data_IF_006031692198
#
_entry.id   IF_006031692198
#
_cell.length_a   1.000
_cell.length_b   1.000
_cell.length_c   1.000
_cell.angle_alpha   90.00
_cell.angle_beta   90.00
_cell.angle_gamma   90.00
#
_symmetry.space_group_name_H-M   'P 1'
#
loop_
_entity.id
_entity.type
_entity.pdbx_description
1 polymer ?
#
# COMPACT_ATOMS: atom_id res chain seq x y z
N UNK A 1 -4.17 -12.47 9.94
CA UNK A 1 -5.02 -12.63 9.18
C UNK A 1 -4.96 -14.13 8.54
N UNK A 2 -6.40 -14.19 8.74
CA UNK A 2 -7.33 -16.32 9.56
C UNK A 2 -6.99 -17.00 7.79
N UNK A 3 -5.94 -17.07 7.44
CA UNK A 3 -6.16 -17.97 5.71
C UNK A 3 -6.75 -18.88 5.77
N UNK A 4 -7.32 -19.59 7.08
CA UNK A 4 -8.27 -20.50 6.62
C UNK A 4 -9.69 -19.83 6.39
N UNK A 5 -10.16 -18.66 6.69
CA UNK A 5 -11.43 -17.96 6.25
C UNK A 5 -11.42 -17.58 4.90
N UNK A 6 -10.40 -16.72 4.53
CA UNK A 6 -9.78 -16.83 3.26
C UNK A 6 -9.64 -18.12 2.16
N UNK A 7 -9.50 -18.85 2.33
CA UNK A 7 -9.43 -20.32 1.82
C UNK A 7 -10.63 -21.03 1.65
N UNK A 8 -11.47 -20.78 2.39
CA UNK A 8 -13.48 -21.01 2.24
C UNK A 8 -13.97 -20.04 1.31
N UNK A 9 -14.03 -18.91 1.85
CA UNK A 9 -14.61 -17.68 0.52
C UNK A 9 -14.19 -17.99 -1.01
N UNK A 10 -12.88 -18.09 -0.90
CA UNK A 10 -12.09 -18.34 -2.27
C UNK A 10 -12.76 -19.44 -3.17
N UNK A 11 -13.29 -20.50 -2.32
CA UNK A 11 -14.22 -21.52 -2.74
C UNK A 11 -15.48 -21.51 -3.33
N UNK A 12 -15.80 -20.53 -3.06
CA UNK A 12 -17.33 -19.74 -2.68
C UNK A 12 -17.74 -18.61 -4.30
N UNK A 13 -16.67 -18.25 -4.41
CA UNK A 13 -16.89 -17.21 -4.90
C UNK A 13 -15.79 -16.58 -6.23
N UNK A 14 -15.72 -16.54 -7.72
CA UNK A 14 -14.82 -16.80 -8.62
C UNK A 14 -14.24 -15.38 -8.53
N UNK A 15 -14.63 -14.13 -8.18
CA UNK A 15 -14.31 -12.79 -8.04
C UNK A 15 -12.69 -12.57 -6.58
N UNK A 16 -13.56 -13.66 -6.11
CA UNK A 16 -12.47 -13.26 -4.59
C UNK A 16 -11.17 -14.02 -4.39
N UNK A 17 -11.32 -15.52 -5.54
CA UNK A 17 -10.30 -15.93 -6.07
C UNK A 17 -9.31 -14.91 -6.93
N UNK A 18 -10.13 -14.35 -8.11
CA UNK A 18 -9.14 -13.63 -9.02
C UNK A 18 -8.69 -12.03 -7.90
N UNK A 19 -9.29 -11.67 -7.09
CA UNK A 19 -8.88 -10.76 -6.14
C UNK A 19 -7.79 -10.87 -5.07
N UNK A 20 -7.72 -12.30 -4.74
CA UNK A 20 -6.64 -12.78 -4.11
C UNK A 20 -5.30 -12.72 -4.68
N UNK A 21 -5.53 -13.44 -5.93
CA UNK A 21 -4.90 -14.22 -6.76
C UNK A 21 -3.69 -12.36 -7.44
N UNK A 22 -4.48 -11.16 -7.71
CA UNK A 22 -4.21 -10.01 -8.26
C UNK A 22 -3.16 -9.45 -6.76
N UNK A 23 -4.24 -9.65 -6.08
CA UNK A 23 -3.35 -9.19 -4.56
C UNK A 23 -1.93 -9.49 -4.42
N UNK A 24 -1.93 -10.85 -4.51
CA UNK A 24 -0.40 -11.87 -4.20
C UNK A 24 0.31 -11.65 -5.31
N UNK A 25 -0.19 -11.54 -6.66
CA UNK A 25 0.77 -11.24 -7.35
C UNK A 25 1.62 -10.04 -7.07
N UNK A 26 0.79 -9.04 -7.25
CA UNK A 26 1.33 -7.59 -6.66
C UNK A 26 2.04 -7.64 -5.39
N UNK A 27 2.19 -8.20 -4.38
CA UNK A 27 3.14 -8.25 -3.09
C UNK A 27 4.23 -9.19 -3.76
N UNK A 28 4.32 -10.18 -4.61
CA UNK A 28 5.62 -10.40 -4.65
C UNK A 28 6.27 -9.94 -6.10
N UNK A 29 5.58 -8.99 -6.58
CA UNK A 29 6.17 -7.57 -7.50
C UNK A 29 7.54 -6.75 -6.26
N UNK A 30 6.45 -6.72 -5.24
CA UNK A 30 6.82 -5.51 -4.48
C UNK A 30 8.25 -6.44 -3.50
N UNK A 31 8.20 -7.26 -3.22
CA UNK A 31 8.94 -8.43 -2.41
C UNK A 31 9.95 -8.55 -3.32
N UNK A 32 10.16 -9.11 -4.37
CA UNK A 32 11.32 -10.00 -5.36
C UNK A 32 11.93 -9.26 -5.85
N UNK A 33 10.87 -7.61 -5.75
CA UNK A 33 11.73 -6.49 -6.32
C UNK A 33 12.11 -6.92 -8.49
N UNK A 34 11.31 -6.90 -8.97
CA UNK A 34 10.73 -7.05 -10.24
C UNK A 34 10.10 -5.99 -10.87
N UNK A 35 10.47 -5.08 -11.05
CA UNK A 35 9.79 -3.81 -12.13
C UNK A 35 9.67 -4.27 -13.18
N UNK A 36 10.20 -5.35 -13.82
CA UNK A 36 10.21 -5.85 -15.28
C UNK A 36 9.12 -6.21 -15.59
N UNK A 37 8.09 -6.89 -14.63
CA UNK A 37 6.78 -7.73 -14.57
C UNK A 37 5.71 -6.62 -14.44
N UNK A 38 5.87 -5.68 -13.99
CA UNK A 38 5.31 -4.79 -13.20
C UNK A 38 3.97 -4.43 -14.53
N UNK A 39 4.23 -3.72 -15.57
CA UNK A 39 3.76 -3.56 -17.20
C UNK A 39 2.81 -4.61 -17.14
N UNK A 40 2.91 -5.90 -17.30
CA UNK A 40 2.40 -7.33 -17.46
C UNK A 40 1.47 -7.09 -16.49
N UNK A 41 1.55 -7.08 -15.13
CA UNK A 41 0.65 -7.25 -13.87
C UNK A 41 -0.27 -6.32 -14.35
N UNK A 42 -0.25 -4.59 -14.47
CA UNK A 42 -0.67 -3.39 -14.69
C UNK A 42 -1.94 -4.23 -16.03
N UNK A 43 -1.68 -4.62 -17.08
CA UNK A 43 -2.42 -5.21 -17.78
C UNK A 43 -3.72 -6.70 -18.04
N UNK A 44 -3.02 -7.24 -16.92
CA UNK A 44 -3.28 -8.75 -16.51
C UNK A 44 -4.82 -7.76 -15.46
N UNK A 45 -4.95 -6.80 -14.99
CA UNK A 45 -5.52 -6.24 -13.83
C UNK A 45 -6.67 -4.97 -14.34
N UNK A 46 -6.39 -4.56 -15.07
CA UNK A 46 -7.15 -3.55 -16.11
C UNK A 46 -8.18 -4.67 -17.47
N UNK A 47 -7.51 -5.83 -17.67
CA UNK A 47 -8.24 -6.43 -18.13
C UNK A 47 -9.04 -7.53 -17.13
N UNK A 48 -9.19 -7.44 -15.74
CA UNK A 48 -9.94 -7.99 -15.01
C UNK A 48 -11.61 -7.64 -15.06
N UNK A 49 -12.19 -8.94 -14.48
CA UNK A 49 -13.28 -7.98 -14.75
C UNK A 49 -13.73 -7.30 -12.90
N UNK A 50 -12.93 -6.99 -11.85
CA UNK A 50 -12.53 -6.40 -10.98
C UNK A 50 -12.66 -5.03 -10.62
N UNK A 51 -13.68 -4.02 -10.86
CA UNK A 51 -13.55 -2.89 -11.17
C UNK A 51 -12.76 -1.78 -10.46
N UNK A 52 -12.57 -2.45 -8.97
CA UNK A 52 -12.17 -2.07 -8.07
C UNK A 52 -10.69 -2.15 -7.67
N UNK A 53 -9.82 -3.65 -8.57
CA UNK A 53 -8.64 -3.66 -8.59
C UNK A 53 -8.35 -2.49 -10.41
N UNK A 54 -9.04 -2.53 -10.74
CA UNK A 54 -9.44 -1.67 -12.09
C UNK A 54 -8.34 -0.02 -11.96
N UNK A 55 -9.57 0.56 -10.45
CA UNK A 55 -9.61 1.67 -10.19
C UNK A 55 -7.75 1.92 -9.50
N UNK A 56 -7.47 0.67 -8.74
CA UNK A 56 -6.38 0.42 -7.93
C UNK A 56 -5.22 0.82 -8.78
N UNK A 57 -5.08 0.17 -10.14
CA UNK A 57 -4.10 0.06 -11.09
C UNK A 57 -4.12 1.75 -12.02
N UNK A 58 -5.02 1.99 -11.78
CA UNK A 58 -5.11 3.58 -12.65
C UNK A 58 -4.24 4.10 -11.80
N UNK A 59 -4.50 4.16 -10.07
CA UNK A 59 -3.90 5.01 -9.13
C UNK A 59 -2.32 4.61 -9.10
N UNK A 60 -2.14 3.57 -9.72
CA UNK A 60 -0.68 3.12 -9.45
C UNK A 60 0.18 3.61 -10.50
N UNK A 61 -0.63 3.71 -11.89
CA UNK A 61 0.10 4.74 -13.02
C UNK A 61 0.29 5.88 -13.10
N UNK A 62 -0.73 6.63 -12.43
CA UNK A 62 -0.14 8.21 -11.64
C UNK A 62 0.69 8.09 -10.94
N UNK A 63 0.91 7.18 -9.99
CA UNK A 63 2.57 7.24 -9.20
C UNK A 63 3.41 6.08 -10.33
N UNK A 64 3.06 5.86 -11.37
CA UNK A 64 4.29 4.80 -11.63
C UNK A 64 5.61 4.89 -11.78
N UNK A 65 6.50 5.88 -12.06
CA UNK A 65 7.93 6.05 -11.22
C UNK A 65 8.07 5.66 -9.86
N UNK A 66 7.42 6.45 -8.74
CA UNK A 66 7.33 5.78 -7.28
C UNK A 66 7.16 4.57 -7.16
N UNK A 67 6.29 3.76 -7.61
CA UNK A 67 5.73 2.76 -7.17
C UNK A 67 6.87 1.49 -8.05
N UNK A 68 7.73 2.24 -9.41
CA UNK A 68 8.42 1.39 -10.07
C UNK A 68 10.28 1.40 -9.21
N UNK A 69 10.19 3.12 -8.60
CA UNK A 69 11.08 3.18 -7.72
C UNK A 69 11.39 2.28 -6.51
N UNK A 70 10.33 1.79 -6.22
CA UNK A 70 10.02 1.15 -4.76
C UNK A 70 10.07 -0.44 -5.48
N UNK A 71 10.24 -0.82 -6.35
CA UNK A 71 10.57 -2.20 -6.66
C UNK A 71 12.27 -2.15 -7.55
N UNK A 72 12.75 -0.88 -7.55
CA UNK A 72 14.11 -1.04 -8.02
C UNK A 72 15.21 -0.87 -6.39
N UNK A 73 14.78 0.15 -5.37
CA UNK A 73 15.68 0.67 -4.71
C UNK A 73 15.60 -0.19 -3.10
N UNK A 74 16.62 -0.58 -2.48
CA UNK A 74 16.51 -0.99 -1.29
C UNK A 74 15.44 -0.31 -0.28
N UNK A 75 15.77 1.04 -0.48
CA UNK A 75 15.12 2.02 0.27
C UNK A 75 13.52 1.67 0.40
N UNK A 76 13.41 2.40 1.91
CA UNK A 76 12.18 1.84 2.53
C UNK A 76 11.51 3.12 3.04
N UNK A 77 10.36 3.84 2.68
CA UNK A 77 9.65 4.90 3.43
C UNK A 77 9.22 4.11 4.71
N UNK A 78 9.65 3.45 5.35
CA UNK A 78 9.33 3.21 6.61
C UNK A 78 9.35 4.02 7.87
N UNK A 79 11.06 4.81 7.43
CA UNK A 79 11.54 5.70 8.82
C UNK A 79 10.40 7.12 8.85
N UNK A 80 9.90 7.46 7.72
CA UNK A 80 9.29 8.59 6.97
C UNK A 80 8.30 8.44 7.62
N UNK A 81 7.23 7.51 7.35
CA UNK A 81 6.01 6.75 7.99
C UNK A 81 5.89 6.88 9.29
N UNK A 82 7.01 5.80 9.89
CA UNK A 82 7.60 6.46 11.41
C UNK A 82 7.45 7.38 12.28
N UNK A 83 8.30 8.38 11.62
CA UNK A 83 8.12 9.86 11.78
C UNK A 83 6.28 10.63 11.98
N UNK A 84 5.82 11.00 10.56
CA UNK A 84 4.53 10.83 9.54
C UNK A 84 3.87 10.11 11.30
N UNK A 85 3.72 8.97 11.32
CA UNK A 85 2.78 8.72 12.61
C UNK A 85 2.94 9.01 14.23
N UNK A 86 4.16 8.77 14.36
CA UNK A 86 4.60 10.05 15.10
C UNK A 86 4.02 11.15 15.89
N UNK A 87 4.14 12.11 14.57
CA UNK A 87 3.62 13.27 14.48
C UNK A 87 2.12 13.83 14.54
N UNK A 88 1.41 12.46 13.89
CA UNK A 88 -0.06 12.35 13.70
C UNK A 88 -0.10 12.10 14.83
N UNK A 89 0.80 10.96 16.09
CA UNK A 89 0.05 10.83 17.27
C UNK A 89 -0.04 12.02 18.30
N UNK A 90 0.88 12.25 18.21
CA UNK A 90 1.24 13.56 19.06
C UNK A 90 0.02 14.66 19.15
N UNK A 91 0.20 15.35 17.71
CA UNK A 91 -1.12 15.87 17.41
C UNK A 91 -2.51 15.34 17.76
N UNK A 92 -3.02 13.73 17.33
CA UNK A 92 -4.05 13.57 18.20
C UNK A 92 -3.99 13.64 19.66
N UNK A 93 -3.05 13.42 20.47
CA UNK A 93 -3.23 13.22 21.86
C UNK A 93 -3.83 14.94 22.46
N UNK A 94 -3.30 16.16 21.53
CA UNK A 94 -3.78 17.45 21.54
C UNK A 94 -5.26 17.95 21.17
N UNK A 95 -6.16 16.82 21.01
CA UNK A 95 -7.39 16.84 20.76
C UNK A 95 -6.89 17.73 19.18
N UNK A 96 -6.50 17.67 18.66
CA UNK A 96 -5.71 18.66 17.47
C UNK A 96 -5.47 19.55 17.32
N UNK A 97 -5.29 20.28 18.45
CA UNK A 97 -4.88 21.52 19.47
C UNK A 97 -3.33 21.69 19.18
N UNK A 98 -3.20 21.66 18.26
CA UNK A 98 -1.24 22.31 18.45
C UNK A 98 -1.04 23.31 17.34
N UNK A 99 -0.97 24.21 17.34
CA UNK A 99 0.18 25.41 16.72
C UNK A 99 1.59 24.25 16.89
N UNK A 100 1.75 24.84 15.54
CA UNK A 100 2.99 24.59 14.87
C UNK A 100 4.15 24.68 16.12
N UNK A 101 4.62 25.17 16.75
CA UNK A 101 5.62 26.09 17.68
C UNK A 101 5.50 24.59 19.24
N UNK A 102 3.96 24.47 19.53
CA UNK A 102 3.62 23.65 20.52
C UNK A 102 3.73 22.20 20.22
N UNK A 103 3.52 21.88 18.69
CA UNK A 103 4.05 20.52 17.94
C UNK A 103 5.15 20.25 18.01
N UNK A 104 6.35 20.78 17.41
CA UNK A 104 7.80 20.84 17.26
C UNK A 104 7.93 20.96 19.02
N UNK A 105 7.98 21.76 20.11
CA UNK A 105 7.98 21.35 21.19
C UNK A 105 8.21 20.26 22.11
N UNK A 106 7.24 19.66 21.47
CA UNK A 106 6.29 17.98 21.81
C UNK A 106 7.17 17.06 20.78
N UNK A 107 7.72 17.33 19.84
CA UNK A 107 8.15 16.27 18.91
C UNK A 107 9.28 16.36 19.33
N UNK A 108 10.21 17.41 19.66
CA UNK A 108 12.09 17.46 20.43
C UNK A 108 11.59 16.53 21.30
N UNK A 109 10.68 17.04 22.69
CA UNK A 109 11.28 16.43 23.65
C UNK A 109 10.61 15.09 24.07
N UNK A 110 9.98 14.38 23.19
CA UNK A 110 9.20 12.95 23.38
C UNK A 110 10.24 12.16 23.04
#
# INVERSE_FOLDING_TARGET
MNTAILGRLVKCHPDITLAVELAQSFLRLLRDQQPEQFDSWLKTVLSSSLNHFQSFANGLMEDYAAVKARMMLDASNGPVEGLNNRLKMLKRQMFGRASLELLEKRFILA
#
